data_IF_798312359619
#
_entry.id   IF_798312359619
#
_cell.length_a   1.000
_cell.length_b   1.000
_cell.length_c   1.000
_cell.angle_alpha   90.00
_cell.angle_beta   90.00
_cell.angle_gamma   90.00
#
_symmetry.space_group_name_H-M   'P 1'
#
loop_
_entity.id
_entity.type
_entity.pdbx_description
1 polymer ?
#
# COMPACT_ATOMS: atom_id res chain seq x y z
N UNK A 1 34.28 0.64 -13.69
CA UNK A 1 33.71 -0.17 -13.09
C UNK A 1 31.69 -0.02 -13.78
N UNK A 2 31.42 -0.81 -14.80
CA UNK A 2 30.42 -0.42 -15.69
C UNK A 2 29.02 -0.78 -14.41
N UNK A 3 28.37 0.75 -14.27
CA UNK A 3 27.22 1.43 -13.61
C UNK A 3 26.13 0.43 -14.30
N UNK A 4 25.65 -0.78 -14.33
CA UNK A 4 24.44 -1.76 -14.80
C UNK A 4 23.25 -0.13 -14.57
N UNK A 5 22.53 0.04 -15.41
CA UNK A 5 21.43 1.06 -15.40
C UNK A 5 20.48 -0.16 -15.07
N UNK A 6 19.95 -0.06 -14.20
CA UNK A 6 18.44 -0.64 -13.71
C UNK A 6 17.88 0.38 -14.10
N UNK A 7 16.74 0.03 -15.58
CA UNK A 7 15.94 0.65 -15.90
C UNK A 7 14.94 1.33 -14.62
N UNK A 8 14.50 2.41 -14.52
CA UNK A 8 13.30 2.68 -13.54
C UNK A 8 11.95 1.83 -14.04
N UNK A 9 11.67 0.91 -13.02
CA UNK A 9 10.51 -0.03 -13.08
C UNK A 9 9.33 1.45 -13.33
N UNK A 10 8.48 1.34 -13.84
CA UNK A 10 7.15 1.85 -14.64
C UNK A 10 6.05 1.69 -12.97
N UNK A 11 5.44 3.12 -12.15
CA UNK A 11 4.60 3.26 -11.54
C UNK A 11 3.47 2.31 -11.60
N UNK A 12 2.90 2.19 -12.75
CA UNK A 12 1.85 0.89 -12.90
C UNK A 12 2.34 -0.50 -12.54
N UNK A 13 3.60 -0.84 -13.28
CA UNK A 13 4.21 -2.10 -12.59
C UNK A 13 4.66 -2.20 -11.67
N UNK A 14 4.77 -1.54 -10.67
CA UNK A 14 5.00 -1.61 -9.06
C UNK A 14 3.40 -1.72 -8.65
N UNK A 15 2.12 -0.89 -9.14
CA UNK A 15 0.72 -0.91 -8.95
C UNK A 15 0.72 -2.40 -8.95
N UNK A 16 0.70 -3.10 -9.56
CA UNK A 16 0.28 -4.79 -9.97
C UNK A 16 1.00 -5.71 -9.44
N UNK A 17 2.35 -5.49 -8.92
CA UNK A 17 2.92 -6.37 -8.26
C UNK A 17 2.38 -6.89 -7.00
N UNK A 18 1.30 -5.76 -6.23
CA UNK A 18 0.74 -6.99 -4.85
C UNK A 18 -0.17 -7.33 -5.52
N UNK A 19 -1.16 -7.26 -6.13
CA UNK A 19 -1.84 -8.56 -6.71
C UNK A 19 -1.40 -9.61 -7.29
N UNK A 20 -0.32 -9.58 -7.74
CA UNK A 20 0.56 -10.70 -8.17
C UNK A 20 0.80 -11.82 -6.82
N UNK A 21 1.60 -10.56 -6.06
CA UNK A 21 1.78 -11.02 -4.90
C UNK A 21 0.90 -12.22 -3.96
N UNK A 22 -0.19 -11.60 -4.38
CA UNK A 22 -1.71 -11.87 -3.47
C UNK A 22 -1.99 -13.51 -4.18
N UNK A 23 -1.88 -13.01 -5.88
CA UNK A 23 -2.27 -14.08 -6.55
C UNK A 23 -1.04 -15.71 -6.21
N UNK A 24 0.27 -15.14 -5.93
CA UNK A 24 1.26 -16.37 -5.79
C UNK A 24 0.99 -16.69 -4.44
N UNK A 25 0.65 -15.90 -2.85
CA UNK A 25 0.35 -16.96 -1.87
C UNK A 25 -0.83 -17.75 -2.37
N UNK A 26 -2.07 -17.15 -2.86
CA UNK A 26 -2.95 -18.50 -3.12
C UNK A 26 -2.40 -19.53 -3.58
N UNK A 27 -1.52 -19.72 -4.59
CA UNK A 27 -1.42 -20.56 -5.44
C UNK A 27 -0.60 -21.51 -4.85
N UNK A 28 0.27 -20.64 -4.28
CA UNK A 28 1.61 -21.33 -2.65
C UNK A 28 0.44 -22.15 -1.87
N UNK A 29 -0.39 -22.07 -1.51
CA UNK A 29 -1.24 -22.64 -0.33
C UNK A 29 -2.54 -23.58 -1.27
N UNK A 30 -2.43 -23.45 -2.56
CA UNK A 30 -2.76 -24.83 -3.17
C UNK A 30 -1.64 -25.74 -3.56
N UNK A 31 -0.84 -25.57 -3.00
CA UNK A 31 0.13 -26.57 -3.77
C UNK A 31 1.11 -26.43 -4.87
N UNK A 32 0.83 -25.57 -5.69
CA UNK A 32 0.94 -25.15 -7.38
C UNK A 32 2.47 -24.45 -7.43
N UNK A 33 3.47 -25.11 -8.15
CA UNK A 33 4.78 -25.30 -7.70
C UNK A 33 5.00 -23.96 -8.99
N UNK A 34 4.20 -24.37 -10.04
CA UNK A 34 4.42 -23.74 -11.19
C UNK A 34 2.84 -23.28 -12.20
N UNK A 35 2.99 -21.39 -12.32
CA UNK A 35 2.42 -21.02 -12.99
C UNK A 35 2.71 -20.72 -13.91
N UNK A 36 1.73 -20.56 -15.54
CA UNK A 36 1.66 -20.26 -16.30
C UNK A 36 0.68 -17.99 -16.83
N UNK A 37 1.30 -17.39 -17.09
CA UNK A 37 1.15 -16.41 -17.39
C UNK A 37 -0.37 -16.22 -17.76
N UNK A 38 -0.77 -17.21 -18.01
CA UNK A 38 -2.29 -17.15 -18.70
C UNK A 38 -2.96 -17.28 -17.35
N UNK A 39 -2.70 -18.41 -16.33
CA UNK A 39 -3.08 -18.55 -15.13
C UNK A 39 -3.25 -17.59 -14.39
N UNK A 40 -1.68 -16.87 -14.12
CA UNK A 40 -1.87 -15.77 -13.52
C UNK A 40 -2.59 -14.51 -14.44
N UNK A 41 -3.13 -14.67 -15.65
CA UNK A 41 -4.01 -13.59 -15.87
C UNK A 41 -5.83 -13.73 -15.60
N UNK A 42 -6.00 -14.94 -15.22
CA UNK A 42 -7.39 -15.11 -14.84
C UNK A 42 -6.76 -14.77 -13.41
N UNK A 43 -6.50 -15.15 -12.66
CA UNK A 43 -6.32 -14.90 -10.89
C UNK A 43 -6.46 -13.35 -11.06
N UNK A 44 -5.44 -12.83 -11.38
CA UNK A 44 -5.11 -11.18 -11.31
C UNK A 44 -6.36 -10.54 -12.19
N UNK A 45 -6.36 -10.76 -13.07
CA UNK A 45 -7.42 -9.68 -13.98
C UNK A 45 -6.83 -8.88 -14.79
N UNK A 46 -5.49 -9.46 -15.45
CA UNK A 46 -4.19 -8.95 -16.22
C UNK A 46 -3.68 -9.46 -17.52
N UNK A 47 -3.88 -8.94 -18.30
CA UNK A 47 -3.56 -9.43 -19.43
C UNK A 47 -2.22 -10.46 -19.56
N UNK A 48 -2.14 -11.17 -19.70
CA UNK A 48 -0.73 -11.94 -19.59
C UNK A 48 0.32 -11.75 -20.39
N UNK A 49 0.42 -10.81 -21.49
CA UNK A 49 0.99 -9.63 -21.85
C UNK A 49 2.04 -9.13 -21.37
N UNK A 50 1.00 -8.21 -20.32
CA UNK A 50 1.52 -7.15 -19.46
C UNK A 50 2.06 -7.67 -18.50
N UNK A 51 1.67 -8.80 -17.84
CA UNK A 51 2.37 -9.60 -16.72
C UNK A 51 3.64 -10.20 -17.15
N UNK A 52 3.78 -10.76 -18.58
CA UNK A 52 5.14 -10.56 -19.01
C UNK A 52 6.17 -9.93 -19.44
N UNK A 53 5.54 -8.71 -19.67
CA UNK A 53 6.22 -7.21 -19.67
C UNK A 53 6.97 -6.76 -18.82
N UNK A 54 5.49 -6.88 -17.77
CA UNK A 54 6.19 -6.89 -15.72
C UNK A 54 7.13 -7.19 -15.34
N UNK A 55 7.32 -8.51 -15.37
CA UNK A 55 8.20 -9.57 -14.90
C UNK A 55 9.41 -9.74 -15.58
N UNK A 56 9.20 -9.28 -16.62
CA UNK A 56 10.50 -9.05 -17.77
C UNK A 56 11.31 -7.83 -16.96
N UNK A 57 11.07 -6.78 -15.93
CA UNK A 57 11.93 -5.94 -15.49
C UNK A 57 12.39 -6.67 -14.15
N UNK A 58 12.47 -7.46 -13.45
CA UNK A 58 12.98 -8.02 -12.44
C UNK A 58 13.92 -9.33 -12.49
N UNK A 59 14.21 -9.59 -14.07
CA UNK A 59 14.84 -10.69 -13.86
C UNK A 59 14.40 -12.08 -15.17
N UNK A 60 15.12 -12.87 -15.55
CA UNK A 60 14.66 -14.15 -16.18
C UNK A 60 13.75 -14.31 -15.47
N UNK A 61 12.34 -14.75 -15.73
CA UNK A 61 11.31 -15.53 -14.86
C UNK A 61 10.58 -16.33 -16.04
N UNK A 62 11.23 -17.63 -15.82
CA UNK A 62 11.06 -18.81 -16.68
C UNK A 62 11.73 -19.73 -17.81
N UNK A 63 11.64 -20.41 -18.23
CA UNK A 63 11.63 -20.75 -19.96
C UNK A 63 11.16 -20.57 -20.42
N UNK A 64 10.59 -20.07 -21.42
CA UNK A 64 9.91 -20.09 -22.72
C UNK A 64 8.92 -21.78 -23.03
N UNK A 65 7.61 -21.98 -22.61
CA UNK A 65 6.81 -22.95 -22.44
C UNK A 65 6.72 -23.81 -20.66
N UNK A 66 7.77 -23.31 -19.79
CA UNK A 66 7.20 -23.89 -19.01
C UNK A 66 6.83 -23.24 -17.79
N UNK A 67 6.88 -21.34 -17.79
CA UNK A 67 5.83 -20.89 -16.42
C UNK A 67 6.54 -20.80 -15.72
N UNK A 68 6.43 -20.42 -14.67
CA UNK A 68 6.91 -19.41 -13.47
C UNK A 68 6.96 -20.17 -12.18
N UNK A 69 8.46 -20.65 -11.89
CA UNK A 69 8.14 -21.49 -10.58
C UNK A 69 7.53 -20.23 -9.15
N UNK A 70 6.32 -20.64 -8.55
CA UNK A 70 5.62 -19.98 -7.29
C UNK A 70 6.51 -19.11 -6.57
N UNK A 71 7.35 -19.95 -5.56
CA UNK A 71 7.97 -19.47 -4.89
C UNK A 71 8.99 -18.58 -4.80
N UNK A 72 10.03 -18.86 -6.17
CA UNK A 72 11.05 -18.07 -6.56
C UNK A 72 10.43 -16.37 -6.83
N UNK A 73 9.29 -17.05 -7.92
CA UNK A 73 8.40 -15.39 -8.29
C UNK A 73 8.17 -14.96 -7.02
N UNK A 74 7.05 -15.15 -5.78
CA UNK A 74 6.63 -14.56 -4.66
C UNK A 74 7.75 -14.21 -3.99
N UNK A 75 8.84 -14.63 -4.02
CA UNK A 75 10.28 -14.51 -2.83
C UNK A 75 10.37 -12.88 -3.50
N UNK A 76 10.90 -12.97 -5.31
CA UNK A 76 11.09 -12.17 -5.66
C UNK A 76 10.23 -10.98 -5.81
N UNK A 77 9.10 -10.71 -6.06
CA UNK A 77 8.21 -10.13 -5.63
C UNK A 77 7.91 -9.02 -4.33
N UNK A 78 8.16 -10.04 -3.16
CA UNK A 78 8.31 -9.63 -1.93
C UNK A 78 9.34 -8.82 -1.90
N UNK A 79 10.76 -8.69 -2.48
CA UNK A 79 12.07 -8.78 -2.29
C UNK A 79 11.82 -7.08 -2.90
N UNK A 80 11.29 -6.54 -4.17
CA UNK A 80 11.02 -6.11 -4.79
C UNK A 80 9.95 -4.68 -3.89
N UNK A 81 9.09 -5.29 -3.46
CA UNK A 81 7.75 -4.82 -2.34
C UNK A 81 8.14 -4.49 -1.17
N UNK A 82 9.96 -4.86 -0.52
CA UNK A 82 9.76 -4.99 0.40
C UNK A 82 9.19 -5.81 1.71
N UNK A 83 8.57 -6.36 1.46
CA UNK A 83 7.05 -7.03 2.44
C UNK A 83 7.53 -8.42 2.73
N UNK A 84 9.14 -8.46 3.22
CA UNK A 84 9.73 -9.50 3.85
C UNK A 84 9.53 -9.45 5.16
N UNK A 85 9.03 -8.54 5.84
CA UNK A 85 8.67 -8.18 6.73
C UNK A 85 7.38 -7.45 7.55
N UNK A 86 6.77 -7.16 8.42
CA UNK A 86 5.91 -6.57 8.98
C UNK A 86 5.96 -5.17 8.86
N UNK A 87 5.24 -4.14 8.42
CA UNK A 87 5.63 -2.49 7.87
C UNK A 87 4.59 -2.29 9.33
N UNK A 88 5.19 -1.40 9.95
CA UNK A 88 4.82 -0.85 11.30
C UNK A 88 3.82 0.75 10.30
N UNK A 89 2.61 0.77 11.02
CA UNK A 89 2.00 2.15 10.05
C UNK A 89 1.46 3.12 11.19
N UNK A 90 1.30 4.27 11.49
CA UNK A 90 0.70 4.73 11.98
C UNK A 90 -0.72 5.67 11.56
N UNK A 91 -1.50 6.18 12.45
CA UNK A 91 -2.92 6.14 11.58
C UNK A 91 -3.12 7.79 12.04
N UNK A 92 -3.28 8.86 11.80
CA UNK A 92 -3.73 10.13 12.25
C UNK A 92 -4.63 10.59 11.74
N UNK A 93 -6.28 10.78 13.06
CA UNK A 93 -7.02 11.16 12.97
C UNK A 93 -8.16 9.67 13.04
N UNK A 94 -8.69 9.79 14.05
CA UNK A 94 -9.83 8.59 14.97
C UNK A 94 -10.85 9.15 14.42
N UNK A 95 -11.37 9.69 13.36
CA UNK A 95 -12.66 9.89 13.26
C UNK A 95 -13.88 8.50 12.62
N UNK A 96 -14.29 8.99 11.77
CA UNK A 96 -15.52 7.92 11.03
C UNK A 96 -14.48 7.15 10.43
N UNK A 97 -13.42 7.11 9.61
CA UNK A 97 -13.05 6.73 8.41
C UNK A 97 -11.50 6.08 9.08
N UNK A 98 -11.08 7.23 10.04
CA UNK A 98 -9.68 6.47 11.06
C UNK A 98 -10.47 4.96 11.91
N UNK A 99 -11.49 5.33 12.39
CA UNK A 99 -12.04 3.95 13.28
C UNK A 99 -12.36 3.05 12.45
N UNK A 100 -12.93 3.33 10.90
CA UNK A 100 -12.70 1.80 10.06
C UNK A 100 -11.66 1.15 9.81
N UNK A 101 -10.53 2.33 9.64
CA UNK A 101 -9.35 1.66 9.08
C UNK A 101 -8.69 0.76 10.33
N UNK A 102 -9.04 1.24 11.29
CA UNK A 102 -8.13 0.35 12.76
C UNK A 102 -9.07 -0.86 12.99
N UNK A 103 -10.34 -0.54 12.42
CA UNK A 103 -10.97 -1.78 12.04
C UNK A 103 -11.05 -2.48 11.40
N UNK A 104 -10.25 -2.44 10.10
CA UNK A 104 -10.36 -2.97 9.06
C UNK A 104 -9.18 -4.51 9.19
N UNK A 105 -9.48 -5.63 9.31
CA UNK A 105 -8.74 -7.16 9.59
C UNK A 105 -7.72 -7.40 8.36
N UNK A 106 -7.57 -6.54 7.75
CA UNK A 106 -6.73 -7.33 6.02
C UNK A 106 -5.54 -6.65 6.04
N UNK A 107 -5.36 -5.57 6.99
CA UNK A 107 -4.03 -4.55 6.91
C UNK A 107 -2.72 -5.65 7.02
N UNK A 108 -3.36 -6.50 8.29
CA UNK A 108 -2.28 -7.33 8.88
C UNK A 108 -1.77 -8.74 8.08
N UNK A 109 -3.23 -9.09 7.74
CA UNK A 109 -2.89 -10.11 6.56
C UNK A 109 -2.02 -10.02 5.12
N UNK A 110 -1.98 -8.47 5.15
CA UNK A 110 -0.92 -8.06 4.22
C UNK A 110 0.11 -7.95 4.52
N UNK A 111 0.75 -7.80 5.56
CA UNK A 111 1.81 -7.40 6.09
C UNK A 111 2.12 -5.81 5.99
N UNK A 112 0.88 -5.12 6.79
CA UNK A 112 1.08 -3.93 7.21
C UNK A 112 0.50 -3.91 9.31
N UNK A 113 1.19 -3.50 10.23
CA UNK A 113 0.32 -3.29 11.18
C UNK A 113 0.64 -2.12 11.29
N UNK A 114 -0.98 -1.40 12.10
CA UNK A 114 -0.97 -0.34 12.46
C UNK A 114 -0.54 -0.66 13.91
N UNK A 115 0.50 0.46 14.04
CA UNK A 115 0.71 0.18 15.71
C UNK A 115 0.78 1.24 16.60
N UNK A 116 0.20 2.67 16.19
CA UNK A 116 -0.21 3.96 16.89
C UNK A 116 -1.03 4.57 16.00
N UNK A 117 -1.90 5.16 17.15
CA UNK A 117 -3.14 6.10 16.65
C UNK A 117 -3.23 7.23 17.30
N UNK A 118 -3.53 8.30 16.31
CA UNK A 118 -3.13 9.54 17.26
C UNK A 118 -4.67 10.73 16.60
N UNK A 119 -5.03 11.21 17.66
CA UNK A 119 -6.18 12.27 17.30
C UNK A 119 -5.75 13.45 18.34
N UNK A 120 -6.37 14.81 17.82
CA UNK A 120 -6.45 15.79 19.01
C UNK A 120 -7.61 15.88 20.15
N UNK A 121 -9.02 15.50 19.25
CA UNK A 121 -9.86 15.24 20.01
C UNK A 121 -9.49 14.42 21.43
N UNK A 122 -9.62 15.50 22.87
CA UNK A 122 -9.76 14.84 23.96
C UNK A 122 -10.58 13.72 24.76
N UNK A 123 -11.55 13.89 24.29
CA UNK A 123 -12.75 12.45 24.04
C UNK A 123 -12.39 11.47 23.70
N UNK A 124 -11.31 10.91 22.22
CA UNK A 124 -10.73 9.93 21.89
C UNK A 124 -9.24 9.62 22.71
N UNK A 125 -8.61 10.72 23.03
CA UNK A 125 -7.34 10.49 23.72
C UNK A 125 -7.25 9.38 25.04
N UNK A 126 -6.37 8.26 25.00
CA UNK A 126 -7.06 7.44 25.85
C UNK A 126 -7.83 6.01 25.51
N UNK A 127 -8.49 6.22 24.41
CA UNK A 127 -9.65 5.12 24.13
C UNK A 127 -9.02 4.23 23.55
N UNK A 128 -9.51 2.84 23.88
CA UNK A 128 -8.74 1.65 22.99
C UNK A 128 -9.48 1.41 21.89
N UNK A 129 -9.19 1.29 20.96
CA UNK A 129 -10.27 0.68 19.56
C UNK A 129 -9.30 -0.43 18.74
N UNK A 130 -9.99 -1.16 19.20
CA UNK A 130 -9.01 -2.89 18.14
C UNK A 130 -8.16 -2.79 18.90
N UNK A 131 -7.67 -2.64 20.11
CA UNK A 131 -6.32 -3.01 20.79
C UNK A 131 -5.58 -1.45 20.51
N UNK A 132 -5.36 -0.78 20.08
CA UNK A 132 -4.57 0.30 19.79
C UNK A 132 -5.58 1.45 20.83
N UNK A 133 -4.42 1.93 21.33
CA UNK A 133 -4.87 2.87 22.17
C UNK A 133 -4.56 4.42 21.35
N UNK A 134 -5.61 5.44 21.35
CA UNK A 134 -5.38 6.15 20.74
C UNK A 134 -4.18 7.59 21.56
N UNK A 135 -3.40 8.14 21.21
CA UNK A 135 -2.55 8.91 21.70
C UNK A 135 -2.88 10.82 21.10
N UNK A 136 -2.37 11.05 22.09
CA UNK A 136 -2.49 12.75 21.21
C UNK A 136 -1.67 12.35 20.79
N UNK A 137 -1.80 13.31 19.43
CA UNK A 137 -1.28 13.84 17.83
C UNK A 137 0.37 14.98 18.57
N UNK A 138 0.44 15.28 20.06
CA UNK A 138 1.48 16.11 20.29
C UNK A 138 2.69 14.98 20.88
N UNK A 139 1.86 13.70 21.13
CA UNK A 139 2.95 12.59 21.28
C UNK A 139 3.43 11.34 20.06
N UNK A 140 3.25 12.46 18.64
CA UNK A 140 3.68 11.48 17.91
C UNK A 140 5.22 11.34 17.63
N UNK A 141 5.80 12.35 17.60
CA UNK A 141 7.09 12.71 17.61
C UNK A 141 7.94 11.67 18.63
N UNK A 142 7.73 11.32 19.60
CA UNK A 142 8.41 10.23 20.29
C UNK A 142 8.08 9.06 20.23
N UNK A 143 6.48 8.65 19.71
CA UNK A 143 6.31 7.16 19.48
C UNK A 143 6.66 6.86 17.45
N UNK A 144 6.43 7.94 17.45
CA UNK A 144 6.90 7.60 15.71
C UNK A 144 8.73 7.03 15.35
N UNK A 145 9.30 7.82 16.22
CA UNK A 145 10.79 7.46 16.43
C UNK A 145 11.46 6.16 16.97
N UNK A 146 10.54 6.59 18.48
CA UNK A 146 10.58 4.88 18.98
C UNK A 146 10.29 3.80 18.27
N UNK A 147 9.13 3.64 17.46
CA UNK A 147 8.50 2.72 16.30
C UNK A 147 9.19 2.21 15.30
N UNK A 148 10.26 3.51 14.97
CA UNK A 148 10.82 3.58 13.82
C UNK A 148 9.56 3.78 12.42
N UNK A 149 8.44 4.60 12.69
CA UNK A 149 7.69 4.49 11.59
C UNK A 149 8.08 5.06 11.00
N UNK A 150 7.84 4.84 9.57
CA UNK A 150 7.70 5.01 8.23
C UNK A 150 7.19 5.44 7.27
N UNK A 151 5.86 4.68 7.35
CA UNK A 151 4.72 4.54 6.85
C UNK A 151 3.43 5.12 7.89
N UNK A 152 2.81 6.35 6.98
CA UNK A 152 1.23 7.36 8.09
C UNK A 152 0.42 6.47 7.27
N UNK A 153 -1.02 6.69 7.85
CA UNK A 153 -2.49 7.35 7.03
C UNK A 153 -2.97 8.59 7.54
N UNK A 154 -3.24 9.45 6.72
CA UNK A 154 -4.01 10.28 6.96
C UNK A 154 -5.47 10.62 6.78
N UNK A 155 -6.16 10.56 8.02
CA UNK A 155 -7.56 10.16 7.88
C UNK A 155 -8.01 11.74 8.80
N UNK A 156 -7.86 12.73 8.53
CA UNK A 156 -8.55 13.99 9.06
C UNK A 156 -8.69 14.84 7.75
N UNK A 157 -9.36 15.97 8.24
CA UNK A 157 -9.82 16.81 7.13
C UNK A 157 -8.62 17.77 6.50
N UNK A 158 -9.50 18.12 5.23
CA UNK A 158 -8.60 18.67 3.88
C UNK A 158 -7.80 19.77 4.83
N UNK A 159 -8.11 20.71 5.90
CA UNK A 159 -7.74 21.95 6.09
C UNK A 159 -5.89 21.65 7.08
N UNK A 160 -6.21 20.26 7.71
CA UNK A 160 -4.86 19.76 8.60
C UNK A 160 -4.33 19.28 7.59
N UNK A 161 -4.51 18.70 6.72
CA UNK A 161 -3.78 17.59 5.99
C UNK A 161 -2.22 17.98 5.73
N UNK A 162 -1.79 19.32 4.94
CA UNK A 162 -0.76 19.67 3.91
C UNK A 162 0.25 19.35 5.82
N UNK A 163 -0.38 20.77 6.68
CA UNK A 163 0.67 20.86 8.23
C UNK A 163 0.83 19.48 8.80
N UNK A 164 0.05 18.32 8.84
CA UNK A 164 0.11 17.06 9.27
C UNK A 164 1.20 16.65 8.46
N UNK A 165 0.95 16.59 7.26
CA UNK A 165 1.80 15.91 6.08
C UNK A 165 3.99 16.32 6.43
N UNK A 166 3.45 17.40 6.69
CA UNK A 166 5.02 18.14 6.86
C UNK A 166 6.04 17.72 7.73
N UNK A 167 4.60 17.98 8.49
CA UNK A 167 5.14 17.30 10.53
C UNK A 167 5.86 15.87 10.28
N UNK A 168 4.79 15.08 9.71
CA UNK A 168 5.59 13.79 9.45
C UNK A 168 6.65 13.45 8.63
N UNK A 169 7.12 14.28 7.85
CA UNK A 169 8.03 14.15 7.01
C UNK A 169 9.22 14.56 7.51
N UNK A 170 9.38 15.92 8.54
CA UNK A 170 10.15 16.61 9.51
C UNK A 170 10.56 14.91 10.66
N UNK A 171 9.52 14.37 11.07
CA UNK A 171 10.13 13.16 11.60
C UNK A 171 10.61 11.94 11.11
N UNK A 172 10.68 11.92 9.51
CA UNK A 172 11.27 10.94 9.01
C UNK A 172 10.58 9.67 8.54
N UNK A 173 9.51 10.20 8.63
CA UNK A 173 7.81 9.05 7.73
C UNK A 173 8.21 9.63 6.27
N UNK A 174 8.73 8.34 5.37
CA UNK A 174 8.24 9.01 3.49
C UNK A 174 7.90 8.52 3.04
N UNK A 175 6.71 7.55 3.78
CA UNK A 175 5.59 7.39 3.00
C UNK A 175 3.84 7.76 3.55
N UNK A 176 3.02 8.26 2.95
CA UNK A 176 1.82 8.65 3.10
C UNK A 176 0.54 8.29 2.77
N UNK A 177 -0.34 7.73 3.35
CA UNK A 177 -1.54 7.30 2.49
C UNK A 177 -2.63 8.49 2.97
N UNK A 178 -3.31 9.33 2.22
CA UNK A 178 -4.27 10.41 2.51
C UNK A 178 -5.56 10.19 2.33
N UNK A 179 -6.59 9.94 2.98
CA UNK A 179 -7.96 10.05 2.72
C UNK A 179 -8.62 11.25 2.55
N UNK A 180 -7.74 12.50 2.19
CA UNK A 180 -8.30 13.81 2.37
C UNK A 180 -8.09 13.80 0.60
N UNK A 181 -9.74 14.33 0.14
CA UNK A 181 -9.55 14.55 -1.11
C UNK A 181 -8.94 15.79 -2.06
N UNK A 182 -7.46 16.16 -1.46
CA UNK A 182 -6.66 17.20 -2.04
C UNK A 182 -5.46 16.88 -1.99
N UNK A 183 -4.77 17.52 -3.21
CA UNK A 183 -3.22 17.35 -3.61
C UNK A 183 -2.52 18.14 -2.33
N UNK A 184 -1.17 17.29 -2.24
CA UNK A 184 -0.05 17.91 -1.42
C UNK A 184 0.70 17.85 -1.84
N UNK A 185 1.91 18.89 -1.77
CA UNK A 185 3.13 18.42 -2.53
C UNK A 185 3.96 18.79 -1.09
N UNK A 186 4.66 17.67 -1.43
CA UNK A 186 5.37 17.12 -0.77
C UNK A 186 7.14 17.27 -0.67
N UNK A 187 7.95 17.27 -0.06
CA UNK A 187 9.32 16.99 -0.55
C UNK A 187 9.34 16.07 -1.22
N UNK A 188 10.57 15.63 -2.01
CA UNK A 188 10.76 14.73 -2.96
C UNK A 188 11.27 13.46 -2.56
N UNK A 189 11.53 13.17 -1.19
CA UNK A 189 11.85 11.88 -0.25
C UNK A 189 10.70 11.55 0.53
N UNK A 190 9.39 12.63 0.34
CA UNK A 190 7.83 11.72 0.83
C UNK A 190 7.26 11.43 -0.38
N UNK A 191 6.80 10.44 -0.43
CA UNK A 191 6.36 9.90 -0.98
C UNK A 191 3.91 9.99 -0.79
N UNK A 192 3.70 10.60 -1.47
CA UNK A 192 1.77 10.56 -1.22
C UNK A 192 0.88 10.35 -2.10
N UNK A 193 0.17 8.97 -2.08
CA UNK A 193 -0.67 8.50 -2.42
C UNK A 193 -1.95 9.12 -1.79
N UNK A 194 -2.98 10.08 -2.50
CA UNK A 194 -3.76 10.21 -2.12
C UNK A 194 -5.58 9.01 -2.33
N UNK A 195 -6.57 8.77 -1.35
CA UNK A 195 -7.12 7.84 -1.70
C UNK A 195 -8.71 8.53 -1.92
N UNK A 196 -9.24 9.11 -3.15
CA UNK A 196 -10.47 9.87 -3.04
C UNK A 196 -11.47 8.86 -3.72
N UNK A 197 -12.92 8.00 -3.09
CA UNK A 197 -13.33 7.15 -3.52
C UNK A 197 -14.61 7.93 -4.28
N UNK A 198 -14.25 9.39 -3.93
CA UNK A 198 -15.53 10.35 -5.10
C UNK A 198 -15.54 10.03 -6.45
N UNK A 199 -13.81 10.24 -6.71
CA UNK A 199 -12.94 9.70 -8.27
C UNK A 199 -13.44 8.57 -8.91
N UNK A 200 -13.42 7.83 -7.78
CA UNK A 200 -14.11 6.31 -8.23
C UNK A 200 -15.19 6.27 -8.28
N UNK A 201 -16.40 6.66 -7.73
CA UNK A 201 -17.61 6.84 -8.03
C UNK A 201 -18.59 7.26 -8.49
N UNK A 202 -17.38 8.56 -9.39
CA UNK A 202 -17.63 9.03 -10.77
C UNK A 202 -17.53 8.45 -12.02
N UNK A 203 -16.24 7.37 -11.24
CA UNK A 203 -15.86 6.97 -12.84
C UNK A 203 -16.76 5.81 -12.74
N UNK A 204 -17.19 4.67 -12.00
CA UNK A 204 -18.54 4.24 -12.19
C UNK A 204 -19.47 4.64 -12.68
N UNK A 205 -20.14 6.17 -12.23
CA UNK A 205 -21.62 6.29 -12.93
C UNK A 205 -21.36 6.68 -14.16
N UNK A 206 -20.13 7.33 -14.54
CA UNK A 206 -20.09 7.25 -16.49
C UNK A 206 -20.38 6.14 -17.00
N UNK A 207 -19.90 4.62 -16.11
CA UNK A 207 -19.92 3.47 -17.06
C UNK A 207 -21.06 2.72 -16.98
N UNK A 208 -21.87 3.39 -15.74
CA UNK A 208 -23.64 3.26 -15.76
C UNK A 208 -24.29 3.37 -17.08
N UNK A 209 -23.98 4.70 -17.15
CA UNK A 209 -24.81 4.78 -18.59
C UNK A 209 -23.94 4.33 -19.62
N UNK A 210 -23.30 3.65 -19.94
CA UNK A 210 -22.58 2.99 -20.97
C UNK A 210 -23.44 1.44 -21.07
N UNK A 211 -23.23 1.07 -19.99
CA UNK A 211 -23.51 -0.40 -19.87
C UNK A 211 -25.37 -0.52 -19.38
N UNK A 212 -25.82 0.75 -19.42
CA UNK A 212 -27.36 0.76 -19.48
C UNK A 212 -28.01 0.49 -21.14
N UNK A 213 -27.31 0.11 -22.05
CA UNK A 213 -28.03 -0.43 -23.41
C UNK A 213 -27.71 -1.94 -24.08
#
# INVERSE_FOLDING_TARGET
MSKTRVKPIPDETISRLFPYMRALICLLKEGTEVVSSNRLSEICNINAAIIRKDLSYFGEFGKRGIGYNVQNLLDTVRGILKMEDIKKVALIGVGNIGTAILSYPFFYSEGFKIVAAFDNDKEKIGKKIKGIIVEDINNAEKTIKAENIKICILAIPVSETCKVANMLANLGVNAILSFAPCQINMPENVEITNIDLSTELARLAYYSHIHSK
#
